data_IF_426380071460
#
_entry.id   IF_426380071460
#
_cell.length_a   1.000
_cell.length_b   1.000
_cell.length_c   1.000
_cell.angle_alpha   90.00
_cell.angle_beta   90.00
_cell.angle_gamma   90.00
#
_symmetry.space_group_name_H-M   'P 1'
#
loop_
_entity.id
_entity.type
_entity.pdbx_description
1 polymer ?
#
# COMPACT_ATOMS: atom_id res chain seq x y z
N UNK A 1 3.09 -8.17 20.89
CA UNK A 1 4.30 -8.14 19.54
C UNK A 1 3.79 -6.63 18.99
N UNK A 2 4.64 -5.94 18.71
CA UNK A 2 4.19 -4.91 17.53
C UNK A 2 4.43 -5.73 16.16
N UNK A 3 3.55 -4.77 15.30
CA UNK A 3 3.67 -5.11 13.99
C UNK A 3 5.05 -4.77 13.48
N UNK A 4 5.15 -5.33 12.02
CA UNK A 4 6.66 -5.16 11.76
C UNK A 4 6.16 -4.50 10.48
N UNK A 5 6.26 -3.38 10.65
CA UNK A 5 6.32 -2.36 9.54
C UNK A 5 7.15 -2.75 8.25
N UNK A 6 8.21 -3.17 8.66
CA UNK A 6 9.52 -2.97 7.69
C UNK A 6 9.15 -4.23 6.73
N UNK A 7 8.36 -5.75 7.53
CA UNK A 7 8.65 -6.29 6.98
C UNK A 7 7.17 -6.57 5.79
N UNK A 8 6.13 -5.67 6.26
CA UNK A 8 5.13 -6.01 5.52
C UNK A 8 5.17 -5.33 4.16
N UNK A 9 6.17 -4.09 4.25
CA UNK A 9 6.67 -3.08 3.38
C UNK A 9 7.29 -3.74 2.60
N UNK A 10 7.95 -4.85 3.12
CA UNK A 10 8.84 -5.47 2.14
C UNK A 10 8.06 -6.97 1.15
N UNK A 11 7.19 -7.03 1.96
CA UNK A 11 6.05 -8.02 1.23
C UNK A 11 5.15 -7.68 0.02
N UNK A 12 4.69 -5.91 0.36
CA UNK A 12 3.72 -5.23 -0.33
C UNK A 12 4.39 -4.95 -1.53
N UNK A 13 6.29 -4.47 -1.73
CA UNK A 13 7.09 -4.26 -2.47
C UNK A 13 7.02 -5.40 -3.49
N UNK A 14 7.44 -6.65 -2.80
CA UNK A 14 7.65 -7.72 -3.68
C UNK A 14 6.47 -8.19 -4.81
N UNK A 15 4.85 -8.22 -3.89
CA UNK A 15 3.75 -7.84 -4.83
C UNK A 15 3.18 -6.56 -5.50
N UNK A 16 3.77 -5.66 -5.53
CA UNK A 16 3.51 -4.36 -6.16
C UNK A 16 4.63 -4.51 -7.56
N UNK A 17 5.71 -5.40 -6.92
CA UNK A 17 6.70 -5.07 -8.35
C UNK A 17 5.97 -5.97 -9.26
N UNK A 18 5.30 -7.10 -9.02
CA UNK A 18 4.67 -8.02 -9.47
C UNK A 18 3.40 -7.65 -10.63
N UNK A 19 2.60 -7.08 -10.21
CA UNK A 19 1.64 -6.14 -10.68
C UNK A 19 1.90 -5.45 -11.35
N UNK A 20 3.39 -4.37 -11.55
CA UNK A 20 3.94 -3.24 -12.12
C UNK A 20 2.99 -1.94 -11.75
N UNK A 21 3.28 -1.94 -10.23
CA UNK A 21 2.51 -0.99 -9.23
C UNK A 21 3.87 -0.46 -8.43
N UNK A 22 3.88 0.80 -7.61
CA UNK A 22 4.44 1.14 -7.03
C UNK A 22 3.64 1.08 -5.38
N UNK A 23 4.40 0.84 -4.38
CA UNK A 23 4.00 1.16 -3.20
C UNK A 23 4.80 2.85 -2.45
N UNK A 24 3.13 3.48 -2.16
CA UNK A 24 3.25 5.20 -2.18
C UNK A 24 3.81 5.29 -0.37
N UNK A 25 3.12 4.06 0.62
CA UNK A 25 2.89 4.85 1.72
C UNK A 25 2.18 3.37 2.35
N UNK A 26 2.54 2.99 3.80
CA UNK A 26 1.93 2.22 4.23
C UNK A 26 1.61 2.85 6.04
N UNK A 27 0.23 2.59 6.22
CA UNK A 27 -0.25 3.44 7.41
C UNK A 27 -0.85 2.45 7.86
N UNK A 28 -0.24 1.77 9.60
CA UNK A 28 -1.09 0.99 10.60
C UNK A 28 -1.90 1.89 11.45
N UNK A 29 -3.52 1.87 11.67
CA UNK A 29 -3.91 2.46 12.67
C UNK A 29 -4.48 0.99 13.67
N UNK A 30 -4.02 1.66 14.58
CA UNK A 30 -4.60 0.85 16.40
C UNK A 30 -5.30 1.75 17.11
N UNK A 31 -6.26 2.15 16.81
CA UNK A 31 -7.34 2.55 17.50
C UNK A 31 -8.37 1.80 17.60
N UNK A 32 -8.92 1.68 18.84
CA UNK A 32 -9.84 0.98 19.51
C UNK A 32 -10.19 -0.76 19.20
N UNK A 33 -11.37 -1.13 18.93
CA UNK A 33 -11.31 -2.80 18.94
C UNK A 33 -11.08 -3.19 17.56
N UNK A 34 -10.82 -2.36 16.25
CA UNK A 34 -10.12 -2.55 15.00
C UNK A 34 -8.43 -2.33 14.96
N UNK A 35 -7.69 -3.43 14.17
CA UNK A 35 -6.84 -2.83 13.60
C UNK A 35 -7.08 -2.77 11.75
N UNK A 36 -6.30 -1.69 11.45
CA UNK A 36 -6.45 -0.99 10.08
C UNK A 36 -5.10 -0.92 9.47
N UNK A 37 -4.40 -1.77 8.14
CA UNK A 37 -3.40 -1.76 7.70
C UNK A 37 -4.03 -0.86 6.17
N UNK A 38 -3.21 0.10 5.56
CA UNK A 38 -3.83 0.72 4.83
C UNK A 38 -2.25 1.10 3.54
N UNK A 39 -2.72 0.37 2.30
CA UNK A 39 -1.77 0.42 1.45
C UNK A 39 -1.64 1.35 0.45
N UNK A 40 -1.08 2.45 0.16
CA UNK A 40 -1.27 3.22 -0.79
C UNK A 40 -0.17 2.83 -2.02
N UNK A 41 -0.83 2.42 -3.18
CA UNK A 41 -0.24 2.20 -4.43
C UNK A 41 -0.24 3.43 -5.76
N UNK A 42 0.98 3.52 -6.43
CA UNK A 42 0.90 4.47 -7.58
C UNK A 42 0.72 3.71 -9.08
N UNK A 43 0.70 3.85 -10.26
CA UNK A 43 1.17 3.41 -11.33
C UNK A 43 1.42 5.02 -12.49
N UNK A 44 2.10 4.84 -13.02
CA UNK A 44 2.42 5.73 -13.87
C UNK A 44 1.10 6.48 -14.88
N UNK A 45 0.22 5.25 -15.49
CA UNK A 45 -0.98 4.81 -15.83
C UNK A 45 -1.99 5.44 -15.08
N UNK A 46 -1.63 5.78 -13.91
CA UNK A 46 -3.22 5.76 -12.93
C UNK A 46 -3.78 4.36 -12.56
N UNK A 47 -3.92 4.41 -11.16
CA UNK A 47 -4.75 3.17 -10.53
C UNK A 47 -6.00 2.91 -10.92
N UNK A 48 -6.09 1.83 -11.35
CA UNK A 48 -7.86 0.78 -11.72
C UNK A 48 -7.69 0.29 -10.27
N UNK A 49 -9.56 0.11 -9.94
CA UNK A 49 -9.52 -0.92 -8.92
C UNK A 49 -9.18 -2.05 -8.66
N UNK A 50 -8.77 -2.82 -10.44
CA UNK A 50 -8.28 -3.53 -10.65
C UNK A 50 -6.92 -4.03 -10.10
N UNK A 51 -6.16 -3.13 -10.10
CA UNK A 51 -4.68 -3.17 -9.37
C UNK A 51 -5.22 -3.26 -8.19
N UNK A 52 -5.91 -2.51 -7.29
CA UNK A 52 -6.39 -2.37 -5.94
C UNK A 52 -6.98 -3.89 -5.39
N UNK A 53 -7.43 -4.34 -5.78
CA UNK A 53 -8.25 -5.83 -5.50
C UNK A 53 -7.19 -6.98 -6.14
N UNK A 54 -6.33 -6.99 -6.44
CA UNK A 54 -5.32 -7.69 -6.76
C UNK A 54 -3.68 -7.82 -6.06
N UNK A 55 -3.70 -6.74 -5.96
CA UNK A 55 -2.85 -6.15 -4.65
C UNK A 55 -3.07 -6.69 -3.34
N UNK A 56 -4.11 -6.37 -3.08
CA UNK A 56 -5.66 -6.46 -1.65
C UNK A 56 -5.06 -8.22 -1.63
N UNK A 57 -5.59 -9.39 -2.24
CA UNK A 57 -6.01 -10.22 -2.09
C UNK A 57 -4.39 -11.29 -2.17
N UNK A 58 -3.36 -10.42 -3.21
CA UNK A 58 -2.17 -11.72 -2.99
C UNK A 58 -1.34 -11.04 -1.59
N UNK A 59 -1.71 -9.51 -0.98
CA UNK A 59 -0.83 -9.23 -0.05
C UNK A 59 -1.17 -9.69 1.25
N UNK A 60 -2.77 -9.84 1.54
CA UNK A 60 -3.56 -10.56 2.24
C UNK A 60 -3.22 -11.84 2.64
N UNK A 61 -2.82 -13.34 1.69
CA UNK A 61 -2.52 -14.57 1.43
C UNK A 61 -1.52 -14.17 2.05
N UNK A 62 -0.18 -13.47 1.40
CA UNK A 62 1.05 -14.03 2.36
C UNK A 62 1.44 -13.52 3.36
N UNK A 63 0.84 -12.05 3.93
CA UNK A 63 0.47 -11.54 5.62
C UNK A 63 -0.01 -12.58 6.57
N UNK A 64 -0.98 -13.19 5.92
CA UNK A 64 -1.65 -14.48 6.80
C UNK A 64 -0.60 -15.60 6.44
N UNK A 65 -0.21 -16.33 5.85
CA UNK A 65 0.81 -16.91 5.68
C UNK A 65 2.05 -17.03 6.66
N UNK A 66 2.88 -15.77 6.51
CA UNK A 66 3.67 -15.65 7.39
C UNK A 66 3.31 -14.79 8.80
N UNK A 67 2.40 -14.71 9.02
CA UNK A 67 1.62 -14.39 10.36
C UNK A 67 2.71 -12.86 10.53
N UNK A 68 2.46 -12.17 9.67
CA UNK A 68 3.16 -10.72 9.73
C UNK A 68 2.30 -9.45 10.61
N UNK A 69 1.09 -9.82 10.53
CA UNK A 69 0.35 -9.09 12.08
C UNK A 69 -0.42 -9.50 12.90
N UNK A 70 0.52 -9.58 13.86
CA UNK A 70 0.09 -10.52 15.16
C UNK A 70 -0.83 -9.61 15.80
N UNK A 71 -1.47 -10.92 16.82
CA UNK A 71 -2.44 -10.20 17.68
C UNK A 71 -4.40 -10.31 16.83
N UNK A 72 -4.18 -11.24 16.01
CA UNK A 72 -5.75 -11.22 15.83
C UNK A 72 -6.07 -10.56 14.18
N UNK A 73 -7.85 -10.68 14.11
CA UNK A 73 -8.00 -9.91 13.08
C UNK A 73 -7.53 -8.90 12.97
N UNK A 74 -7.73 -7.91 11.48
CA UNK A 74 -7.45 -6.74 11.06
C UNK A 74 -8.08 -6.66 9.93
N UNK A 75 -8.45 -5.27 9.35
CA UNK A 75 -8.90 -5.10 8.27
C UNK A 75 -7.39 -4.00 7.48
N UNK A 76 -7.53 -5.37 5.87
CA UNK A 76 -6.51 -4.63 4.67
C UNK A 76 -7.26 -3.48 4.22
N UNK A 77 -7.12 -2.80 3.43
CA UNK A 77 -7.04 -1.61 2.50
C UNK A 77 -6.40 -1.19 2.03
N UNK A 78 -6.54 -1.04 0.49
CA UNK A 78 -5.63 -0.65 -0.30
C UNK A 78 -6.26 0.57 -1.04
N UNK A 79 -5.57 1.38 -1.54
CA UNK A 79 -6.20 2.68 -2.25
C UNK A 79 -5.25 3.57 -2.60
N UNK A 80 -5.46 3.77 -4.19
CA UNK A 80 -4.40 4.91 -4.44
C UNK A 80 -4.71 6.62 -3.92
N UNK A 81 -3.28 7.14 -3.55
CA UNK A 81 -3.12 8.63 -3.22
C UNK A 81 -4.14 9.32 -3.60
N UNK A 82 -4.86 8.89 -4.67
CA UNK A 82 -5.76 10.07 -5.32
C UNK A 82 -4.92 11.60 -6.45
N UNK A 83 -5.76 12.71 -5.80
CA UNK A 83 -5.13 14.16 -5.90
C UNK A 83 -4.13 15.01 -4.63
N UNK A 84 -4.56 14.02 -3.30
CA UNK A 84 -3.19 14.87 -2.12
C UNK A 84 -1.87 13.71 -2.10
N UNK A 85 -1.21 13.00 -3.15
CA UNK A 85 -0.28 12.76 -3.20
C UNK A 85 0.87 13.91 -3.33
N UNK A 86 1.53 13.73 -1.70
CA UNK A 86 2.64 14.59 -1.96
C UNK A 86 3.72 14.02 -3.21
N UNK A 87 4.28 14.89 -3.69
CA UNK A 87 5.41 14.66 -4.68
C UNK A 87 7.10 14.65 -3.46
N UNK A 88 7.17 13.71 -3.83
CA UNK A 88 8.48 13.47 -2.52
C UNK A 88 9.65 13.06 -3.28
N UNK A 89 9.27 12.04 -4.27
CA UNK A 89 10.83 11.40 -5.40
C UNK A 89 10.76 12.17 -6.19
N UNK A 90 12.26 12.64 -6.60
CA UNK A 90 12.65 13.66 -7.79
C UNK A 90 11.87 13.06 -8.82
N UNK A 91 11.87 12.01 -9.68
CA UNK A 91 10.74 11.55 -10.59
C UNK A 91 9.27 11.70 -10.30
N UNK A 92 8.79 11.95 -9.35
CA UNK A 92 7.33 12.54 -9.25
C UNK A 92 7.25 13.89 -9.44
N UNK A 93 8.20 14.84 -9.54
CA UNK A 93 7.90 16.57 -10.20
C UNK A 93 8.18 16.45 -11.40
N UNK A 94 9.04 15.63 -12.12
CA UNK A 94 8.60 15.18 -13.84
C UNK A 94 7.57 14.89 -14.40
N UNK A 95 6.87 13.65 -13.32
CA UNK A 95 5.73 13.52 -13.84
C UNK A 95 4.80 14.45 -14.01
N UNK A 96 4.48 15.15 -12.41
CA UNK A 96 3.59 16.06 -12.37
C UNK A 96 3.77 17.91 -13.29
N UNK A 97 4.87 17.48 -13.85
CA UNK A 97 5.67 19.30 -14.41
C UNK A 97 4.51 19.30 -15.62
N UNK A 98 3.64 20.74 -14.85
CA UNK A 98 2.04 21.09 -15.91
C UNK A 98 0.80 21.11 -15.57
N UNK A 99 0.98 20.32 -14.23
CA UNK A 99 -0.38 19.80 -13.61
C UNK A 99 -0.85 20.75 -12.33
N UNK A 100 -1.52 21.44 -12.79
CA UNK A 100 -1.86 22.45 -10.80
C UNK A 100 -2.49 21.47 -9.79
N UNK A 101 -1.52 21.12 -9.13
CA UNK A 101 -2.15 20.71 -7.73
C UNK A 101 -2.36 21.89 -6.51
#
# INVERSE_FOLDING_TARGET
MAVDLDHIHAIAERVAASLGVEVVEIEQRSGGKSRMLRIFIDKPSGVTHEDCANLSREVSTILDVEDAVPGGSYVLEVSSPGLDRKLVKPGDFERFQGSRI
#
